data_IF_081338128172
#
_entry.id   IF_081338128172
#
_cell.length_a   1.000
_cell.length_b   1.000
_cell.length_c   1.000
_cell.angle_alpha   90.00
_cell.angle_beta   90.00
_cell.angle_gamma   90.00
#
_symmetry.space_group_name_H-M   'P 1'
#
loop_
_entity.id
_entity.type
_entity.pdbx_description
1 polymer ?
#
# COMPACT_ATOMS: atom_id res chain seq x y z
N UNK A 1 -45.52 -9.93 11.83
CA UNK A 1 -44.59 -9.41 12.22
C UNK A 1 -43.12 -10.29 11.74
N UNK A 2 -42.79 -10.13 10.64
CA UNK A 2 -41.46 -10.63 10.13
C UNK A 2 -39.66 -10.07 10.75
N UNK A 3 -38.95 -10.62 11.64
CA UNK A 3 -38.19 -9.97 11.99
C UNK A 3 -36.94 -10.38 11.12
N UNK A 4 -36.15 -9.68 10.16
CA UNK A 4 -35.26 -9.75 9.42
C UNK A 4 -34.17 -9.30 10.32
N UNK A 5 -33.76 -10.80 10.45
CA UNK A 5 -32.30 -10.78 10.96
C UNK A 5 -31.30 -10.54 10.23
N UNK A 6 -30.76 -9.52 9.87
CA UNK A 6 -29.73 -9.11 8.99
C UNK A 6 -28.69 -9.63 10.12
N UNK A 7 -28.22 -11.15 10.12
CA UNK A 7 -27.42 -11.82 10.43
C UNK A 7 -25.68 -11.11 10.20
N UNK A 8 -25.03 -10.17 10.37
CA UNK A 8 -23.83 -9.48 10.46
C UNK A 8 -22.92 -10.63 10.33
N UNK A 9 -22.67 -11.10 9.37
CA UNK A 9 -21.91 -12.16 8.92
C UNK A 9 -20.31 -11.32 9.09
N UNK A 10 -19.76 -11.99 10.41
CA UNK A 10 -18.54 -12.43 10.89
C UNK A 10 -17.38 -12.09 9.85
N UNK A 11 -16.62 -11.71 9.66
CA UNK A 11 -14.91 -11.93 8.16
C UNK A 11 -15.11 -13.08 9.03
N UNK A 12 -14.99 -14.39 8.16
CA UNK A 12 -14.56 -15.63 8.31
C UNK A 12 -12.70 -15.57 7.63
N UNK A 13 -11.78 -14.99 8.26
CA UNK A 13 -10.57 -15.19 7.88
C UNK A 13 -10.37 -16.63 8.11
N UNK A 14 -9.64 -16.68 6.60
CA UNK A 14 -9.36 -17.93 6.47
C UNK A 14 -8.25 -18.51 7.56
N UNK A 15 -8.52 -20.16 7.53
CA UNK A 15 -7.27 -20.72 8.72
C UNK A 15 -5.56 -19.80 7.97
N UNK A 16 -5.04 -19.88 8.68
CA UNK A 16 -3.24 -19.63 8.32
C UNK A 16 -2.56 -20.54 7.56
N UNK A 17 -2.18 -20.30 6.60
CA UNK A 17 -1.13 -21.17 5.64
C UNK A 17 -0.24 -21.87 6.80
N UNK A 18 0.32 -22.76 6.42
CA UNK A 18 1.25 -23.75 7.24
C UNK A 18 2.74 -22.86 7.37
N UNK A 19 3.14 -21.45 6.75
CA UNK A 19 3.89 -20.36 7.01
C UNK A 19 5.46 -21.55 6.75
N UNK A 20 6.15 -20.55 6.94
CA UNK A 20 7.26 -20.71 7.10
C UNK A 20 8.37 -21.46 7.82
N UNK A 21 7.61 -22.10 8.99
CA UNK A 21 8.26 -23.15 10.20
C UNK A 21 8.69 -24.60 10.04
N UNK A 22 8.19 -25.26 8.52
CA UNK A 22 7.90 -26.38 8.16
C UNK A 22 8.59 -27.11 6.85
N UNK A 23 9.21 -27.94 6.52
CA UNK A 23 10.33 -28.36 4.87
C UNK A 23 8.74 -28.59 3.84
N UNK A 24 7.32 -28.27 4.52
CA UNK A 24 6.42 -28.38 4.13
C UNK A 24 5.52 -26.68 3.80
N UNK A 25 6.60 -25.88 3.88
CA UNK A 25 5.80 -24.17 4.51
C UNK A 25 5.39 -23.60 3.23
N UNK A 26 3.96 -23.39 3.27
CA UNK A 26 3.13 -22.74 2.22
C UNK A 26 2.67 -21.50 2.66
N UNK A 27 2.71 -20.51 2.07
CA UNK A 27 2.66 -18.89 2.07
C UNK A 27 1.31 -18.24 1.38
N UNK A 28 0.06 -19.04 0.92
CA UNK A 28 -0.42 -19.39 -0.23
C UNK A 28 -1.69 -19.78 0.17
N UNK A 29 -2.60 -19.03 0.58
CA UNK A 29 -4.27 -19.78 0.29
C UNK A 29 -4.84 -19.39 -0.48
N UNK A 30 -5.62 -20.07 -1.17
CA UNK A 30 -6.13 -19.82 -2.66
C UNK A 30 -7.90 -20.92 -2.47
N UNK A 31 -8.36 -19.33 -2.08
CA UNK A 31 -9.87 -19.62 -1.10
C UNK A 31 -10.78 -19.77 -2.60
N UNK A 32 -10.44 -18.92 -3.32
CA UNK A 32 -11.19 -18.72 -4.44
C UNK A 32 -10.79 -19.65 -5.35
N UNK A 33 -9.87 -21.14 -5.88
CA UNK A 33 -9.76 -21.45 -6.47
C UNK A 33 -9.17 -21.58 -8.18
N UNK A 34 -8.97 -20.30 -8.03
CA UNK A 34 -7.57 -19.44 -9.15
C UNK A 34 -6.83 -20.21 -9.35
N UNK A 35 -6.10 -20.39 -8.65
CA UNK A 35 -4.65 -20.61 -8.93
C UNK A 35 -4.11 -22.60 -9.23
N UNK A 36 -3.28 -22.08 -10.58
CA UNK A 36 -2.67 -23.95 -10.77
C UNK A 36 -1.00 -23.62 -9.63
N UNK A 37 -1.77 -25.36 -9.49
CA UNK A 37 -0.68 -25.79 -8.60
C UNK A 37 1.35 -25.63 -8.28
N UNK A 38 1.75 -25.23 -9.63
CA UNK A 38 3.24 -24.32 -10.26
C UNK A 38 2.82 -22.93 -9.52
N UNK A 39 2.03 -22.63 -10.24
CA UNK A 39 1.93 -21.02 -9.66
C UNK A 39 2.04 -20.90 -8.30
N UNK A 40 1.27 -21.60 -7.07
CA UNK A 40 1.51 -21.46 -5.87
C UNK A 40 2.69 -22.31 -5.70
N UNK A 41 3.78 -23.26 -5.97
CA UNK A 41 5.03 -23.78 -5.68
C UNK A 41 5.67 -22.29 -6.05
N UNK A 42 5.39 -21.66 -7.45
CA UNK A 42 6.63 -20.34 -7.81
C UNK A 42 6.70 -19.29 -6.63
N UNK A 43 5.55 -19.14 -5.94
CA UNK A 43 4.74 -18.06 -5.16
C UNK A 43 5.38 -18.30 -3.77
N UNK A 44 5.40 -19.92 -3.34
CA UNK A 44 6.12 -20.43 -2.16
C UNK A 44 7.41 -20.08 -2.33
N UNK A 45 8.25 -20.55 -3.47
CA UNK A 45 9.79 -20.60 -4.13
C UNK A 45 10.18 -18.50 -3.53
N UNK A 46 9.33 -17.53 -3.90
CA UNK A 46 9.65 -16.32 -3.86
C UNK A 46 9.89 -16.07 -2.72
N UNK A 47 8.67 -16.45 -1.73
CA UNK A 47 8.75 -15.82 -0.28
C UNK A 47 9.42 -16.41 0.68
N UNK A 48 10.00 -17.78 0.28
CA UNK A 48 10.96 -18.31 0.92
C UNK A 48 12.22 -18.01 0.98
N UNK A 49 12.63 -17.39 -0.42
CA UNK A 49 14.03 -16.46 -0.78
C UNK A 49 13.90 -15.59 -0.19
N UNK A 50 12.96 -14.63 0.01
CA UNK A 50 13.10 -13.57 0.75
C UNK A 50 13.04 -13.79 2.11
N UNK A 51 11.80 -14.65 2.64
CA UNK A 51 12.38 -15.12 4.33
C UNK A 51 13.78 -15.81 4.72
N UNK A 52 14.73 -16.29 4.15
CA UNK A 52 15.70 -16.54 4.21
C UNK A 52 16.59 -15.68 3.75
N UNK A 53 16.42 -14.71 3.53
CA UNK A 53 17.61 -13.52 2.87
C UNK A 53 17.53 -12.28 3.66
N UNK A 54 16.35 -12.24 4.08
CA UNK A 54 15.71 -10.92 4.89
C UNK A 54 15.14 -10.94 6.17
N UNK A 55 14.65 -12.44 6.53
CA UNK A 55 13.64 -12.81 7.80
C UNK A 55 11.90 -11.81 7.64
N UNK A 56 11.96 -11.59 6.49
CA UNK A 56 10.97 -10.55 5.68
C UNK A 56 9.33 -11.84 5.87
N UNK A 57 8.81 -11.54 5.87
CA UNK A 57 7.33 -12.55 5.23
C UNK A 57 6.36 -11.70 4.39
N UNK A 58 5.87 -12.77 3.83
CA UNK A 58 4.62 -12.29 2.88
C UNK A 58 3.82 -13.61 2.63
N UNK A 59 2.70 -13.18 2.80
CA UNK A 59 1.53 -14.24 2.25
C UNK A 59 0.55 -13.64 1.30
N UNK A 60 -0.07 -14.92 0.29
CA UNK A 60 -1.08 -14.38 -0.29
C UNK A 60 -2.35 -15.05 -0.36
N UNK A 61 -3.39 -13.68 -0.46
CA UNK A 61 -4.41 -14.93 -0.37
C UNK A 61 -5.66 -14.72 -1.71
N UNK A 62 -6.12 -15.11 -1.97
CA UNK A 62 -7.71 -15.05 -2.72
C UNK A 62 -8.51 -15.59 -2.04
N UNK A 63 -9.62 -14.80 -1.95
CA UNK A 63 -10.85 -14.82 -1.44
C UNK A 63 -12.05 -14.81 -2.66
N UNK A 64 -12.94 -15.63 -2.20
CA UNK A 64 -14.30 -15.48 -3.63
C UNK A 64 -14.93 -14.04 -3.72
N UNK A 65 -15.26 -14.11 -2.78
CA UNK A 65 -15.56 -12.90 -2.25
C UNK A 65 -15.50 -11.85 -0.60
N UNK A 66 -15.15 -10.82 -0.89
CA UNK A 66 -15.50 -9.86 0.88
C UNK A 66 -16.96 -9.31 1.62
N UNK A 67 -17.92 -9.30 0.35
CA UNK A 67 -18.94 -8.40 0.23
C UNK A 67 -19.01 -7.40 0.74
N UNK A 68 -19.35 -6.18 1.53
CA UNK A 68 -19.48 -4.99 1.12
C UNK A 68 -18.03 -4.46 2.20
N UNK A 69 -17.48 -4.85 2.49
CA UNK A 69 -16.48 -4.54 3.22
C UNK A 69 -14.95 -3.97 2.31
N UNK A 70 -14.37 -2.93 2.98
CA UNK A 70 -12.64 -2.94 2.03
C UNK A 70 -11.88 -3.52 2.05
N UNK A 71 -11.33 -3.73 1.17
CA UNK A 71 -10.42 -4.84 0.93
C UNK A 71 -9.32 -4.80 2.13
N UNK A 72 -9.01 -3.30 1.97
CA UNK A 72 -7.92 -3.07 3.59
C UNK A 72 -8.42 -3.37 4.39
N UNK A 73 -9.60 -3.73 4.97
CA UNK A 73 -9.98 -4.07 6.37
C UNK A 73 -9.32 -5.57 6.47
N UNK A 74 -10.17 -6.38 5.38
CA UNK A 74 -9.89 -7.98 5.23
C UNK A 74 -8.34 -8.22 5.26
N UNK A 75 -7.73 -7.50 4.45
CA UNK A 75 -6.08 -7.38 4.77
C UNK A 75 -5.44 -7.24 6.11
N UNK A 76 -5.68 -6.18 6.34
CA UNK A 76 -5.29 -5.91 7.69
C UNK A 76 -6.30 -6.83 8.94
N UNK A 77 -7.10 -7.49 8.82
CA UNK A 77 -7.48 -8.82 9.54
C UNK A 77 -6.93 -9.74 9.44
N UNK A 78 -6.92 -10.27 8.24
CA UNK A 78 -5.78 -11.82 8.08
C UNK A 78 -4.40 -11.53 8.77
N UNK A 79 -3.53 -10.46 7.98
CA UNK A 79 -1.90 -10.16 8.82
C UNK A 79 -2.14 -10.18 9.88
N UNK A 80 -2.72 -9.59 11.02
CA UNK A 80 -2.89 -9.66 12.01
C UNK A 80 -3.64 -10.50 12.81
N UNK A 81 -4.40 -11.30 12.34
CA UNK A 81 -4.68 -12.48 12.53
C UNK A 81 -3.83 -13.91 12.55
N UNK A 82 -2.55 -14.04 11.52
CA UNK A 82 -2.04 -15.08 10.95
C UNK A 82 -0.93 -14.35 11.69
N UNK A 83 -0.94 -13.33 12.68
CA UNK A 83 0.20 -12.82 12.96
C UNK A 83 1.94 -12.34 12.03
N UNK A 84 1.55 -12.29 10.94
CA UNK A 84 2.70 -12.15 9.37
C UNK A 84 3.74 -10.84 9.88
N UNK A 85 4.68 -11.43 9.61
CA UNK A 85 6.15 -10.87 10.41
C UNK A 85 6.78 -11.22 11.46
N UNK A 86 8.05 -10.95 11.31
CA UNK A 86 8.73 -11.54 12.04
C UNK A 86 8.63 -10.41 13.88
N UNK A 87 8.63 -11.00 15.22
CA UNK A 87 8.46 -10.73 16.29
C UNK A 87 9.65 -10.31 16.90
N UNK A 88 10.19 -9.62 16.15
CA UNK A 88 11.96 -9.03 16.27
C UNK A 88 12.09 -8.09 17.73
N UNK A 89 12.90 -8.23 18.22
CA UNK A 89 13.05 -6.98 18.87
C UNK A 89 13.24 -5.33 18.39
N UNK A 90 13.09 -4.59 19.49
CA UNK A 90 12.67 -3.33 18.87
C UNK A 90 13.92 -2.43 18.55
N UNK A 91 13.93 -2.11 16.82
CA UNK A 91 15.55 -1.50 16.39
C UNK A 91 15.16 -2.44 15.47
N UNK A 92 15.21 -3.83 15.51
CA UNK A 92 15.70 -5.02 14.32
C UNK A 92 15.02 -4.34 12.97
N UNK A 93 15.29 -4.53 11.85
CA UNK A 93 14.76 -4.55 10.46
C UNK A 93 13.41 -5.28 10.03
N UNK A 94 13.64 -6.28 10.40
CA UNK A 94 13.20 -7.42 10.68
C UNK A 94 11.57 -7.17 11.17
N UNK A 95 11.93 -7.03 12.63
CA UNK A 95 10.59 -6.76 13.25
C UNK A 95 9.21 -6.17 12.57
N UNK A 96 8.30 -7.01 12.21
CA UNK A 96 6.96 -6.92 11.81
C UNK A 96 6.93 -6.27 10.09
N UNK A 97 8.32 -6.91 9.59
CA UNK A 97 8.31 -7.10 8.56
C UNK A 97 7.65 -8.16 7.16
N UNK A 98 6.30 -8.02 7.26
CA UNK A 98 5.11 -8.46 6.67
C UNK A 98 4.56 -8.14 5.58
N UNK A 99 4.12 -8.53 4.80
CA UNK A 99 2.78 -8.36 3.81
C UNK A 99 2.20 -9.70 3.15
N UNK A 100 0.82 -8.93 3.22
CA UNK A 100 -0.46 -9.68 2.60
C UNK A 100 -0.76 -9.13 1.60
N UNK A 101 -0.65 -10.09 0.21
CA UNK A 101 -1.10 -9.53 -0.96
C UNK A 101 -2.64 -10.34 -1.21
N UNK A 102 -3.77 -9.46 -1.26
CA UNK A 102 -5.46 -9.60 -1.07
C UNK A 102 -5.58 -9.81 -2.50
N UNK A 103 -6.18 -10.74 -3.20
CA UNK A 103 -6.93 -10.52 -4.53
C UNK A 103 -8.59 -11.11 -4.38
N UNK A 104 -9.60 -10.48 -4.72
CA UNK A 104 -10.82 -11.29 -5.10
C UNK A 104 -10.75 -10.94 -6.27
N UNK A 105 -10.90 -12.17 -7.01
CA UNK A 105 -11.66 -12.52 -8.47
C UNK A 105 -12.93 -11.98 -8.74
N UNK A 106 -13.21 -11.14 -9.76
CA UNK A 106 -14.35 -10.15 -10.01
C UNK A 106 -15.18 -11.27 -10.44
N UNK A 107 -15.15 -12.73 -11.14
CA UNK A 107 -15.95 -13.62 -11.62
C UNK A 107 -16.39 -14.11 -10.03
N UNK A 108 -16.29 -14.06 -8.84
CA UNK A 108 -16.58 -14.41 -7.63
C UNK A 108 -17.42 -13.39 -6.61
N UNK A 109 -17.09 -12.00 -7.07
CA UNK A 109 -17.09 -11.16 -6.32
C UNK A 109 -18.84 -10.93 -6.11
N UNK A 110 -19.41 -10.69 -5.32
CA UNK A 110 -20.59 -10.05 -4.64
C UNK A 110 -21.22 -8.70 -5.34
N UNK A 111 -19.96 -7.98 -5.22
CA UNK A 111 -19.99 -6.22 -5.59
C UNK A 111 -19.48 -6.26 -7.45
N UNK A 112 -19.39 -7.18 -8.15
CA UNK A 112 -18.91 -7.16 -9.68
C UNK A 112 -17.42 -7.18 -10.14
N UNK A 113 -16.74 -6.69 -9.08
CA UNK A 113 -15.34 -6.12 -9.38
C UNK A 113 -14.26 -7.01 -8.71
N UNK A 114 -13.21 -6.57 -9.10
CA UNK A 114 -12.38 -7.39 -8.91
C UNK A 114 -11.61 -6.76 -7.65
N UNK A 115 -10.76 -7.17 -6.80
CA UNK A 115 -9.79 -6.51 -6.07
C UNK A 115 -8.72 -7.18 -5.85
N UNK A 116 -7.70 -5.90 -5.68
CA UNK A 116 -6.31 -6.58 -5.57
C UNK A 116 -5.80 -5.01 -4.25
N UNK A 117 -5.09 -5.88 -2.96
CA UNK A 117 -4.98 -5.05 -2.17
C UNK A 117 -3.39 -5.89 -1.72
N UNK A 118 -2.55 -5.17 -1.53
CA UNK A 118 -0.93 -5.47 -0.80
C UNK A 118 -1.46 -4.70 0.43
N UNK A 119 -1.35 -5.14 1.59
CA UNK A 119 -1.09 -4.09 2.73
C UNK A 119 0.22 -4.80 3.55
N UNK A 120 1.11 -3.67 4.53
CA UNK A 120 2.05 -3.90 4.51
C UNK A 120 2.03 -3.84 6.15
N UNK A 121 3.09 -4.54 6.97
CA UNK A 121 3.06 -4.31 8.45
C UNK A 121 4.39 -3.26 8.65
N UNK A 122 4.23 -2.59 9.76
CA UNK A 122 4.89 -1.64 10.19
C UNK A 122 6.48 -1.82 9.86
N UNK A 123 7.20 -2.47 9.63
CA UNK A 123 8.40 -3.27 9.57
C UNK A 123 8.47 -2.71 7.59
N UNK A 124 7.49 -2.64 7.32
CA UNK A 124 7.39 -3.03 5.74
C UNK A 124 6.93 -1.24 4.87
N UNK A 125 6.52 -0.38 6.03
CA UNK A 125 6.33 0.63 5.42
C UNK A 125 7.01 1.58 5.11
N UNK A 126 8.11 1.33 5.63
CA UNK A 126 9.40 1.93 5.11
C UNK A 126 9.98 1.85 3.76
N UNK A 127 9.52 1.14 3.23
CA UNK A 127 10.21 0.74 2.11
C UNK A 127 9.11 0.31 1.34
N UNK A 128 8.31 -0.05 1.66
CA UNK A 128 7.12 -0.74 0.95
C UNK A 128 5.83 0.53 0.78
N UNK A 129 5.66 1.66 0.31
CA UNK A 129 4.68 2.53 0.27
C UNK A 129 3.37 2.36 0.02
N UNK A 130 2.21 3.04 0.50
CA UNK A 130 1.03 3.21 -0.49
C UNK A 130 1.09 3.05 -1.39
N UNK A 131 1.94 4.18 -1.99
CA UNK A 131 1.58 4.51 -3.58
C UNK A 131 2.37 3.20 -4.30
N UNK A 132 3.36 2.76 -3.71
CA UNK A 132 4.36 1.32 -4.16
C UNK A 132 2.97 0.23 -4.30
N UNK A 133 2.63 0.21 -3.70
CA UNK A 133 1.47 -0.88 -3.01
C UNK A 133 0.01 -0.64 -4.10
N UNK A 134 0.04 0.46 -4.40
CA UNK A 134 -1.08 0.43 -5.01
C UNK A 134 -0.44 0.26 -6.48
N UNK A 135 0.55 0.58 -7.51
CA UNK A 135 1.24 0.76 -8.10
C UNK A 135 1.34 -0.94 -8.64
N UNK A 136 2.10 -1.67 -7.79
CA UNK A 136 2.41 -2.85 -8.15
C UNK A 136 0.32 -3.71 -8.38
N UNK A 137 -0.37 -3.19 -7.80
CA UNK A 137 -1.79 -3.93 -8.32
C UNK A 137 -2.05 -3.29 -9.16
N UNK A 138 -2.15 -1.96 -9.81
CA UNK A 138 -1.79 -1.41 -11.06
C UNK A 138 -1.28 -2.09 -11.80
N UNK A 139 -0.46 -2.25 -12.02
CA UNK A 139 0.87 -3.26 -12.89
C UNK A 139 -0.19 -4.59 -13.48
N UNK A 140 -0.82 -4.94 -12.06
CA UNK A 140 -1.24 -6.68 -12.51
C UNK A 140 -2.43 -6.47 -12.90
N UNK A 141 -3.10 -5.21 -13.05
CA UNK A 141 -4.17 -5.21 -13.47
C UNK A 141 -5.03 -5.78 -14.92
N UNK A 142 -3.58 -5.55 -15.72
CA UNK A 142 -4.47 -6.42 -17.24
C UNK A 142 -4.18 -7.46 -17.32
N UNK A 143 -3.47 -8.34 -16.59
CA UNK A 143 -3.64 -9.80 -16.31
C UNK A 143 -4.93 -10.53 -15.49
N UNK A 144 -5.28 -9.75 -14.51
CA UNK A 144 -6.50 -10.01 -13.94
C UNK A 144 -7.69 -9.42 -15.26
N UNK A 145 -7.77 -9.10 -15.41
CA UNK A 145 -8.75 -8.77 -16.40
C UNK A 145 -8.66 -9.50 -17.45
N UNK A 146 -7.74 -10.33 -17.90
CA UNK A 146 -7.75 -11.27 -18.80
C UNK A 146 -7.97 -12.99 -17.81
N UNK A 147 -8.02 -12.84 -16.56
CA UNK A 147 -8.42 -13.98 -15.79
C UNK A 147 -7.05 -14.81 -15.57
N UNK A 148 -6.17 -13.75 -15.72
CA UNK A 148 -4.17 -14.86 -15.43
C UNK A 148 -4.06 -14.46 -13.89
N UNK A 149 -4.99 -15.09 -13.30
CA UNK A 149 -4.21 -14.61 -11.85
C UNK A 149 -3.35 -15.46 -11.45
N UNK A 150 -2.81 -16.64 -12.43
CA UNK A 150 -1.38 -17.49 -11.62
C UNK A 150 -0.19 -16.13 -11.69
N UNK A 151 0.02 -15.28 -13.31
CA UNK A 151 0.85 -14.63 -13.13
C UNK A 151 0.82 -13.60 -12.90
N UNK A 152 -0.32 -12.69 -12.58
CA UNK A 152 -0.23 -11.98 -11.84
C UNK A 152 -0.41 -12.08 -10.23
N UNK A 153 -0.08 -12.81 -9.69
CA UNK A 153 0.29 -12.71 -8.36
C UNK A 153 1.80 -13.52 -8.25
N UNK A 154 1.78 -14.48 -9.35
CA UNK A 154 3.50 -14.49 -9.25
C UNK A 154 4.36 -12.65 -9.58
N UNK A 155 3.42 -12.13 -10.56
CA UNK A 155 4.07 -10.35 -10.64
C UNK A 155 4.07 -9.81 -9.41
N UNK A 156 2.86 -9.86 -8.72
CA UNK A 156 2.77 -9.02 -7.13
C UNK A 156 3.85 -10.01 -6.65
N UNK A 157 3.87 -11.06 -6.11
CA UNK A 157 4.89 -11.85 -5.16
C UNK A 157 6.42 -11.23 -5.82
N UNK A 158 6.95 -10.99 -6.41
CA UNK A 158 8.08 -11.16 -7.21
C UNK A 158 8.45 -9.67 -7.34
N UNK A 159 7.37 -8.61 -7.35
CA UNK A 159 7.39 -7.12 -6.90
C UNK A 159 7.98 -6.71 -5.56
N UNK A 160 7.43 -7.50 -4.32
CA UNK A 160 7.16 -7.31 -3.12
C UNK A 160 8.66 -7.83 -3.31
N UNK A 161 8.77 -8.84 -3.43
CA UNK A 161 10.17 -9.73 -3.40
C UNK A 161 11.35 -8.59 -3.61
N UNK A 162 11.37 -8.17 -4.84
CA UNK A 162 12.41 -7.25 -5.63
C UNK A 162 12.48 -5.59 -4.41
N UNK A 163 11.11 -5.09 -3.67
CA UNK A 163 11.18 -4.18 -2.64
C UNK A 163 12.37 -4.86 -1.78
N UNK A 164 11.60 -5.84 -0.66
CA UNK A 164 12.83 -6.83 -0.18
C UNK A 164 14.24 -6.61 -0.16
N UNK A 165 14.37 -7.17 -1.30
CA UNK A 165 14.99 -7.50 -2.05
C UNK A 165 16.57 -6.09 -1.88
N UNK A 166 16.13 -4.96 -2.39
CA UNK A 166 16.17 -3.44 -2.38
C UNK A 166 16.87 -3.27 -0.63
N UNK A 167 15.46 -3.15 -0.29
CA UNK A 167 15.47 -3.04 1.50
C UNK A 167 17.04 -3.73 1.73
N UNK A 168 17.14 -5.03 1.92
CA UNK A 168 18.15 -5.62 3.16
C UNK A 168 19.37 -6.08 1.72
N UNK A 169 19.26 -5.62 0.56
CA UNK A 169 20.52 -5.74 -0.22
C UNK A 169 20.94 -7.04 -0.40
N UNK A 170 19.68 -7.82 -0.89
CA UNK A 170 20.15 -9.35 -1.93
C UNK A 170 19.64 -9.51 -3.18
N UNK A 171 19.94 -10.25 -3.84
CA UNK A 171 19.52 -10.61 -5.31
C UNK A 171 18.17 -11.74 -5.16
N UNK A 172 17.04 -11.69 -5.51
CA UNK A 172 16.02 -13.03 -6.13
C UNK A 172 16.72 -14.05 -6.68
N UNK A 173 16.05 -15.24 -6.52
CA UNK A 173 16.33 -16.24 -7.43
C UNK A 173 15.97 -16.28 -8.55
N UNK A 174 16.51 -15.72 -9.64
CA UNK A 174 16.21 -15.69 -10.76
C UNK A 174 14.99 -16.43 -11.46
N UNK A 175 15.15 -17.55 -11.12
CA UNK A 175 14.60 -18.98 -11.80
C UNK A 175 12.75 -18.83 -10.98
N UNK A 176 12.72 -18.09 -10.07
CA UNK A 176 11.49 -18.14 -8.95
C UNK A 176 10.64 -17.30 -9.68
N UNK A 177 11.65 -15.91 -10.30
CA UNK A 177 10.90 -14.48 -10.10
C UNK A 177 10.06 -14.43 -11.99
N UNK A 178 8.83 -13.79 -12.26
CA UNK A 178 8.74 -13.64 -13.43
C UNK A 178 9.22 -12.91 -14.04
N UNK A 179 9.83 -12.79 -15.72
CA UNK A 179 10.77 -12.30 -16.26
C UNK A 179 10.45 -10.58 -16.42
N UNK A 180 9.20 -10.35 -16.09
CA UNK A 180 7.94 -8.96 -15.95
C UNK A 180 9.11 -8.35 -15.03
N UNK A 181 9.35 -9.01 -13.71
CA UNK A 181 9.77 -8.63 -12.83
C UNK A 181 11.49 -8.26 -12.72
N UNK A 182 12.23 -9.05 -13.56
CA UNK A 182 13.33 -8.95 -13.72
C UNK A 182 13.83 -7.98 -14.37
N UNK A 183 13.15 -7.47 -15.50
CA UNK A 183 13.50 -6.18 -16.47
C UNK A 183 13.35 -5.34 -15.59
N UNK A 184 14.42 -4.02 -15.54
CA UNK A 184 14.01 -3.10 -14.82
C UNK A 184 13.68 -1.92 -15.46
N UNK A 185 12.56 -1.98 -14.45
CA UNK A 185 11.10 -0.37 -14.86
C UNK A 185 11.61 0.51 -16.03
N UNK A 186 12.22 0.14 -17.47
CA UNK A 186 12.47 1.45 -18.08
C UNK A 186 11.28 2.09 -18.37
N UNK A 187 9.76 2.17 -17.61
CA UNK A 187 9.66 3.29 -18.07
C UNK A 187 10.06 4.43 -18.37
N UNK A 188 10.13 4.74 -19.49
CA UNK A 188 11.00 6.46 -19.97
C UNK A 188 10.09 7.78 -18.63
N UNK A 189 10.50 7.38 -17.25
CA UNK A 189 10.73 8.50 -16.22
C UNK A 189 10.11 9.65 -17.58
N UNK A 190 9.11 9.89 -18.34
CA UNK A 190 8.55 10.55 -19.19
C UNK A 190 9.13 12.23 -18.38
N UNK A 191 10.13 12.20 -19.29
CA UNK A 191 11.14 13.61 -18.98
C UNK A 191 9.88 14.37 -19.20
N UNK A 192 9.51 14.59 -17.71
CA UNK A 192 8.38 15.69 -17.92
C UNK A 192 9.15 17.05 -18.78
N UNK A 193 8.63 17.12 -19.91
CA UNK A 193 8.59 18.03 -21.01
C UNK A 193 8.66 19.22 -20.18
N UNK A 194 9.88 19.85 -19.95
CA UNK A 194 9.93 21.59 -19.12
C UNK A 194 9.24 22.25 -19.97
N UNK A 195 7.76 21.86 -19.72
CA UNK A 195 6.74 22.88 -19.71
C UNK A 195 6.55 23.71 -18.45
N UNK A 196 6.83 25.22 -18.75
CA UNK A 196 7.09 25.98 -18.00
C UNK A 196 5.44 25.72 -17.16
N UNK A 197 5.95 25.84 -15.30
CA UNK A 197 5.37 25.13 -14.52
C UNK A 197 4.30 26.17 -14.55
N UNK A 198 2.63 26.30 -14.44
CA UNK A 198 1.46 26.71 -14.08
C UNK A 198 1.83 27.85 -13.14
N UNK A 199 2.88 27.65 -12.42
CA UNK A 199 2.93 28.82 -11.30
C UNK A 199 4.20 29.72 -11.67
N UNK A 200 5.08 29.48 -12.58
CA UNK A 200 6.03 30.13 -13.62
C UNK A 200 5.57 31.28 -14.36
N UNK A 201 4.02 30.52 -15.12
CA UNK A 201 3.47 31.36 -16.38
C UNK A 201 2.59 32.79 -15.22
N UNK A 202 1.73 32.59 -13.81
CA UNK A 202 1.25 32.91 -13.24
C UNK A 202 2.06 34.17 -12.91
N UNK A 203 3.43 33.74 -12.19
CA UNK A 203 4.23 34.64 -12.03
C UNK A 203 4.93 35.85 -12.97
N UNK A 204 5.10 35.14 -14.28
CA UNK A 204 5.12 35.96 -14.93
C UNK A 204 4.23 36.79 -15.76
N UNK A 205 3.28 36.73 -15.45
CA UNK A 205 1.76 37.09 -15.75
C UNK A 205 1.53 38.52 -14.79
N UNK A 206 1.84 38.28 -13.28
CA UNK A 206 1.68 39.39 -12.69
C UNK A 206 2.82 40.12 -12.88
N UNK A 207 3.97 40.01 -13.40
CA UNK A 207 5.35 40.89 -13.43
C UNK A 207 4.87 41.67 -14.96
N UNK A 208 4.44 41.22 -15.61
CA UNK A 208 3.61 41.59 -16.80
C UNK A 208 3.10 42.77 -16.75
N UNK A 209 2.05 42.45 -15.45
CA UNK A 209 0.94 43.60 -14.96
C UNK A 209 1.38 43.80 -14.38
N UNK A 210 2.38 43.77 -13.68
CA UNK A 210 2.41 45.43 -12.86
C UNK A 210 3.54 46.32 -13.53
N UNK A 211 4.64 45.68 -14.20
CA UNK A 211 5.14 46.63 -15.59
C UNK A 211 4.18 47.00 -16.78
N UNK A 212 2.84 47.26 -17.06
CA UNK A 212 2.01 47.39 -17.28
C UNK A 212 1.34 48.86 -16.89
N UNK A 213 0.93 48.29 -15.73
CA UNK A 213 0.52 49.46 -14.97
C UNK A 213 1.20 50.41 -14.35
N UNK A 214 2.65 50.13 -14.07
CA UNK A 214 3.45 50.83 -13.67
C UNK A 214 4.00 52.20 -15.19
N UNK A 215 3.81 51.55 -16.28
CA UNK A 215 3.94 52.32 -17.32
C UNK A 215 2.77 53.39 -18.18
N UNK A 216 1.54 52.91 -17.26
CA UNK A 216 0.16 53.55 -17.80
C UNK A 216 0.25 54.65 -16.85
N UNK A 217 0.63 54.75 -15.59
CA UNK A 217 0.95 55.91 -14.48
C UNK A 217 1.76 57.04 -15.11
N UNK A 218 2.43 56.90 -16.13
CA UNK A 218 3.16 58.09 -16.13
C UNK A 218 2.96 59.13 -17.08
N UNK A 219 1.49 58.93 -17.29
CA UNK A 219 0.82 60.09 -18.36
C UNK A 219 -0.70 60.25 -17.56
N UNK A 220 -0.60 61.18 -16.24
CA UNK A 220 -1.14 62.27 -15.87
C UNK A 220 -0.87 62.90 -14.93
N UNK A 221 -0.38 63.73 -14.66
CA UNK A 221 0.47 64.92 -13.99
C UNK A 221 -0.84 65.52 -13.09
N UNK A 222 -0.74 65.72 -11.86
CA UNK A 222 -1.23 66.67 -10.76
C UNK A 222 -1.97 66.99 -10.59
N UNK A 223 -2.68 67.30 -9.12
CA UNK A 223 -3.97 67.12 -8.98
C UNK A 223 -4.39 66.89 -7.23
N UNK A 224 -4.10 67.09 -5.92
CA UNK A 224 -3.97 67.44 -4.80
C UNK A 224 -5.10 66.55 -3.88
N UNK A 225 -4.81 65.98 -3.18
CA UNK A 225 -5.60 65.15 -2.44
C UNK A 225 -4.93 63.85 -1.38
N UNK A 226 -5.20 63.84 -0.27
CA UNK A 226 -4.11 63.49 0.64
C UNK A 226 -5.01 61.83 0.57
N UNK A 227 -3.93 60.83 0.21
CA UNK A 227 -4.17 59.31 0.45
C UNK A 227 -3.74 59.05 2.29
N UNK A 228 -4.85 58.81 3.09
CA UNK A 228 -4.30 58.01 4.07
C UNK A 228 -4.42 56.36 3.86
N UNK A 229 -2.72 56.26 3.74
CA UNK A 229 -2.28 54.31 4.31
C UNK A 229 -3.44 53.78 5.35
N UNK A 230 -4.43 52.70 4.86
CA UNK A 230 -4.75 52.06 5.77
C UNK A 230 -3.79 50.91 6.15
N UNK A 231 -3.16 51.22 7.35
CA UNK A 231 -1.98 49.93 7.32
C UNK A 231 -3.24 48.29 7.51
N UNK A 232 -2.99 47.44 6.80
CA UNK A 232 -3.28 46.29 6.98
C UNK A 232 -2.85 45.52 8.31
N UNK A 233 -3.56 45.35 8.98
CA UNK A 233 -3.36 44.94 10.21
C UNK A 233 -3.59 43.42 9.85
N UNK A 234 -2.54 42.22 9.78
CA UNK A 234 -2.79 41.13 9.72
C UNK A 234 -3.12 40.70 11.13
N UNK A 235 -4.30 39.82 11.41
CA UNK A 235 -4.41 39.29 13.27
C UNK A 235 -3.32 38.42 13.15
N UNK A 236 -2.28 38.58 13.49
CA UNK A 236 -1.44 37.39 14.43
C UNK A 236 -1.84 37.07 15.46
N UNK A 237 -2.80 36.16 15.49
CA UNK A 237 -4.22 35.51 16.85
C UNK A 237 -3.32 34.08 17.10
N UNK A 238 -2.34 33.81 17.43
CA UNK A 238 -1.85 32.49 17.97
C UNK A 238 -2.55 32.02 18.77
N UNK A 239 -3.46 30.82 18.67
CA UNK A 239 -3.95 29.71 19.42
C UNK A 239 -3.67 28.55 19.29
N UNK A 240 -2.23 27.97 19.71
CA UNK A 240 -1.71 26.44 19.89
C UNK A 240 -2.67 26.06 21.27
N UNK A 241 -3.92 25.63 20.90
CA UNK A 241 -4.54 24.62 21.76
C UNK A 241 -3.57 23.09 21.44
N UNK A 242 -2.77 22.78 22.17
CA UNK A 242 -2.29 21.64 22.33
C UNK A 242 -3.26 20.64 22.98
N UNK A 243 -4.13 20.53 22.10
CA UNK A 243 -5.02 18.93 22.20
C UNK A 243 -4.13 17.44 22.42
N UNK A 244 -3.87 17.27 24.11
CA UNK A 244 -3.51 16.05 24.50
C UNK A 244 -4.13 14.94 23.90
N UNK A 245 -3.68 14.38 23.49
CA UNK A 245 -4.39 12.88 23.09
C UNK A 245 -4.07 11.92 24.17
N UNK A 246 -4.81 11.83 24.64
CA UNK A 246 -5.02 10.77 25.79
C UNK A 246 -4.49 9.14 25.51
N UNK A 247 -3.54 8.86 25.60
CA UNK A 247 -2.97 7.54 25.58
C UNK A 247 -3.71 6.65 26.26
N UNK A 248 -4.49 5.94 25.13
CA UNK A 248 -5.04 4.89 25.91
C UNK A 248 -4.04 3.23 25.85
N UNK A 249 -3.57 3.29 26.53
CA UNK A 249 -2.80 2.00 26.90
C UNK A 249 -3.56 1.02 27.00
N UNK A 250 -3.77 0.50 25.61
CA UNK A 250 -4.47 -0.61 25.73
C UNK A 250 -3.36 -2.11 26.12
N UNK A 251 -3.00 -2.21 27.13
CA UNK A 251 -1.87 -3.56 27.69
C UNK A 251 -2.98 -4.48 27.60
N UNK A 252 -3.37 -5.53 26.70
CA UNK A 252 -3.54 -6.74 26.31
C UNK A 252 -2.23 -7.51 26.01
N UNK A 253 -1.89 -8.54 27.26
CA UNK A 253 -1.21 -9.68 27.45
C UNK A 253 -2.16 -10.73 27.03
N UNK A 254 -1.86 -10.75 25.73
CA UNK A 254 -2.52 -12.06 25.08
C UNK A 254 -1.11 -13.47 25.13
N UNK A 255 -0.70 -14.21 25.95
CA UNK A 255 -0.01 -15.40 25.26
C UNK A 255 -0.75 -16.27 24.62
N UNK A 256 -1.05 -15.77 23.19
CA UNK A 256 -1.03 -16.61 22.42
C UNK A 256 -0.11 -17.25 21.63
N UNK A 257 -0.39 -19.04 21.85
CA UNK A 257 0.28 -20.38 21.45
C UNK A 257 0.42 -19.76 20.03
N UNK A 258 1.71 -20.26 19.47
CA UNK A 258 2.23 -20.02 18.05
C UNK A 258 1.39 -20.98 17.67
N UNK A 259 0.75 -21.00 16.36
CA UNK A 259 0.11 -21.73 15.38
C UNK A 259 1.46 -21.02 14.25
N UNK A 260 2.35 -22.45 14.51
CA UNK A 260 3.35 -22.69 14.08
C UNK A 260 3.44 -22.12 12.44
N UNK A 261 3.79 -21.02 12.21
CA UNK A 261 3.62 -20.65 10.57
C UNK A 261 4.41 -19.37 10.09
N UNK A 262 3.81 -18.05 10.55
CA UNK A 262 4.56 -17.23 10.81
C UNK A 262 5.26 -16.45 12.26
N UNK A 263 6.07 -15.33 12.13
CA UNK A 263 6.88 -14.85 13.34
C UNK A 263 6.33 -13.90 14.29
N UNK A 264 4.56 -14.32 14.38
CA UNK A 264 3.78 -13.77 15.06
C UNK A 264 3.76 -12.20 15.79
N UNK A 265 4.34 -11.47 14.52
CA UNK A 265 4.81 -9.98 14.79
C UNK A 265 3.20 -9.35 14.76
N UNK A 266 2.73 -9.59 13.56
CA UNK A 266 1.10 -8.98 13.29
C UNK A 266 1.16 -7.37 13.53
N UNK A 267 2.39 -7.09 13.29
CA UNK A 267 2.21 -5.25 13.64
C UNK A 267 1.58 -4.58 12.26
N UNK A 268 -0.15 -4.87 11.89
CA UNK A 268 -0.07 -4.09 10.78
C UNK A 268 -1.15 -3.11 11.67
N UNK A 269 -0.56 -1.70 10.80
CA UNK A 269 -1.37 -0.54 11.17
C UNK A 269 -2.00 -0.04 10.40
N UNK A 270 -2.51 -0.91 9.10
CA UNK A 270 -3.42 -0.55 7.79
C UNK A 270 -2.82 0.40 6.52
N UNK A 271 -1.47 0.34 6.40
CA UNK A 271 -0.88 0.82 5.32
C UNK A 271 -0.87 -0.39 3.82
N UNK A 272 -1.12 0.11 2.87
CA UNK A 272 -0.93 -0.61 1.71
C UNK A 272 -1.49 0.03 0.68
N UNK A 273 -1.95 -0.59 -0.34
CA UNK A 273 -2.33 0.26 -1.29
C UNK A 273 -3.01 -1.06 -2.30
N UNK A 274 -4.34 -0.28 -3.08
CA UNK A 274 -4.96 -1.37 -3.92
C UNK A 274 -5.64 -0.98 -5.37
N UNK A 275 -6.21 -1.92 -6.30
CA UNK A 275 -6.44 -1.27 -7.46
C UNK A 275 -8.06 -2.27 -7.47
N UNK A 276 -9.00 -1.86 -8.33
CA UNK A 276 -9.83 -2.20 -8.14
C UNK A 276 -10.28 -2.98 -9.99
N UNK A 277 -10.87 -3.70 -10.78
CA UNK A 277 -10.96 -4.07 -12.27
C UNK A 277 -12.32 -4.40 -12.84
#
# INVERSE_FOLDING_TARGET
>A
MLHLLIALQALQVPPPPRGYGTSTAEVVVDAANVLLPETVDRINRIAFDVHAKSGGEMAVVTLPDIGLRAPVDVALAIGRAWGVGANAAIGQKTRNAGVIILVVPKESSSSGRGECFVTTGQGTEGFITDAEAAAMCREAVPLFQQRQYGPALALLAGRVGEQFAQEFGFTLDSSSVPAQVLQPDVQPRGRRSGGISPFVIFVLFIVAYTILNSMSRRRRGCGGGGCIPIPIVFPTGGGYSRGGWGGGGFGGGGGGGGFGGFGGGGGFSGGGGGSSW
#
